data_IF_989144480805
#
_entry.id   IF_989144480805
#
_cell.length_a   1.000
_cell.length_b   1.000
_cell.length_c   1.000
_cell.angle_alpha   90.00
_cell.angle_beta   90.00
_cell.angle_gamma   90.00
#
_symmetry.space_group_name_H-M   'P 1'
#
loop_
_entity.id
_entity.type
_entity.pdbx_description
1 polymer ?
#
# COMPACT_ATOMS: atom_id res chain seq x y z
N UNK A 1 23.73 5.70 -10.51
CA UNK A 1 24.03 4.98 -8.81
C UNK A 1 23.12 4.65 -7.92
N UNK A 2 22.14 3.46 -7.41
CA UNK A 2 21.74 3.87 -6.67
C UNK A 2 22.09 4.44 -4.87
N UNK A 3 20.88 5.14 -4.53
CA UNK A 3 20.94 5.70 -3.57
C UNK A 3 21.99 5.05 -2.14
N UNK A 4 22.83 5.68 -1.32
CA UNK A 4 23.47 4.97 -0.51
C UNK A 4 22.07 5.05 0.94
N UNK A 5 22.16 3.93 1.56
CA UNK A 5 21.47 3.67 2.74
C UNK A 5 22.34 3.05 4.06
N UNK A 6 21.28 3.36 4.89
CA UNK A 6 21.69 2.35 6.30
C UNK A 6 20.92 1.09 6.36
N UNK A 7 20.63 -0.12 4.95
CA UNK A 7 20.22 -0.98 5.10
C UNK A 7 20.48 -2.43 5.50
N UNK A 8 22.03 -2.08 5.87
CA UNK A 8 22.77 -2.99 6.61
C UNK A 8 22.78 -3.12 8.28
N UNK A 9 22.40 -1.91 8.47
CA UNK A 9 22.26 -1.61 10.08
C UNK A 9 20.68 -2.09 10.39
N UNK A 10 19.91 -2.72 9.19
CA UNK A 10 18.31 -2.85 9.51
C UNK A 10 18.30 -4.35 10.30
N UNK A 11 17.33 -4.17 11.39
CA UNK A 11 16.84 -5.46 11.63
C UNK A 11 16.24 -6.05 10.68
N UNK A 12 15.86 -7.43 10.04
CA UNK A 12 14.73 -8.09 9.87
C UNK A 12 14.11 -8.81 11.10
N UNK A 13 12.65 -8.93 10.82
CA UNK A 13 12.25 -9.71 11.91
C UNK A 13 10.50 -9.69 11.35
N UNK A 14 10.38 -11.32 11.62
CA UNK A 14 9.46 -12.04 11.21
C UNK A 14 8.65 -11.14 11.64
N UNK A 15 7.02 -10.90 10.91
CA UNK A 15 5.86 -10.43 11.34
C UNK A 15 4.33 -11.66 10.37
N UNK A 16 3.71 -12.01 10.89
CA UNK A 16 2.96 -12.69 10.34
C UNK A 16 1.50 -12.37 10.37
N UNK A 17 0.72 -12.82 9.62
CA UNK A 17 -0.67 -12.99 9.16
C UNK A 17 -1.56 -13.65 8.96
N UNK A 18 -2.61 -13.91 9.08
CA UNK A 18 -3.62 -15.23 8.49
C UNK A 18 -4.24 -14.28 6.88
N UNK A 19 -4.87 -15.26 5.68
CA UNK A 19 -5.19 -14.64 4.83
C UNK A 19 -6.66 -13.81 5.81
N UNK A 20 -7.02 -12.81 4.77
CA UNK A 20 -7.97 -12.12 5.69
C UNK A 20 -9.34 -12.78 5.38
N UNK A 21 -10.65 -12.74 5.85
CA UNK A 21 -11.95 -13.09 4.73
C UNK A 21 -11.76 -11.62 4.30
N UNK A 22 -12.71 -11.51 3.37
CA UNK A 22 -13.88 -10.28 3.22
C UNK A 22 -14.85 -9.75 4.21
N UNK A 23 -14.81 -8.68 4.52
CA UNK A 23 -15.45 -8.33 5.75
C UNK A 23 -16.52 -7.08 5.54
N UNK A 24 -17.66 -7.21 6.06
CA UNK A 24 -18.75 -5.82 5.88
C UNK A 24 -18.85 -5.37 7.46
N UNK A 25 -19.07 -4.66 7.61
CA UNK A 25 -18.90 -3.92 9.12
C UNK A 25 -20.83 -4.82 9.64
N UNK A 26 -20.45 -5.13 10.97
CA UNK A 26 -21.84 -5.86 11.53
C UNK A 26 -23.38 -4.74 11.38
N UNK A 27 -24.25 -5.65 11.65
CA UNK A 27 -25.58 -5.31 11.48
C UNK A 27 -25.59 -4.02 13.37
N UNK A 28 -26.32 -2.74 13.07
CA UNK A 28 -27.03 -2.41 12.34
C UNK A 28 -26.95 -2.00 10.41
N UNK A 29 -25.89 -1.55 10.18
CA UNK A 29 -25.47 -1.02 9.17
C UNK A 29 -24.86 -1.98 8.01
N UNK A 30 -25.29 -1.90 6.89
CA UNK A 30 -24.85 -1.75 5.44
C UNK A 30 -24.24 -3.13 4.78
N UNK A 31 -25.26 -3.48 3.99
CA UNK A 31 -24.36 -4.39 2.84
C UNK A 31 -24.51 -2.89 1.91
N UNK A 32 -24.91 -2.09 1.90
CA UNK A 32 -24.97 -0.99 0.73
C UNK A 32 -24.00 0.40 1.27
N UNK A 33 -23.10 0.87 0.16
CA UNK A 33 -22.25 2.06 0.50
C UNK A 33 -22.79 3.07 -0.75
N UNK A 34 -22.45 4.35 -0.34
CA UNK A 34 -23.27 4.93 -1.35
C UNK A 34 -22.05 6.27 -1.69
N UNK A 35 -22.69 6.20 -3.33
CA UNK A 35 -21.68 6.86 -4.42
C UNK A 35 -21.45 8.12 -4.01
N UNK A 36 -21.01 9.18 -4.63
CA UNK A 36 -20.83 10.46 -4.69
C UNK A 36 -21.73 11.19 -5.11
N UNK A 37 -22.72 10.57 -5.97
CA UNK A 37 -24.17 11.19 -6.48
C UNK A 37 -25.22 10.54 -5.66
N UNK A 38 -24.93 10.07 -4.52
CA UNK A 38 -26.00 9.64 -3.48
C UNK A 38 -26.75 8.19 -3.82
N UNK A 39 -26.31 7.31 -4.61
CA UNK A 39 -26.67 6.43 -5.48
C UNK A 39 -26.09 5.07 -4.21
N UNK A 40 -27.18 4.27 -4.13
CA UNK A 40 -26.77 3.18 -3.24
C UNK A 40 -25.93 1.96 -3.96
N UNK A 41 -25.41 1.49 -3.64
CA UNK A 41 -24.33 0.26 -4.09
C UNK A 41 -23.53 -0.83 -3.89
N UNK A 42 -23.79 -1.84 -3.99
CA UNK A 42 -23.24 -3.58 -3.11
C UNK A 42 -22.36 -4.07 -4.62
N UNK A 43 -21.08 -3.78 -3.81
CA UNK A 43 -20.08 -4.30 -4.56
C UNK A 43 -18.60 -5.09 -4.05
N UNK A 44 -17.88 -5.79 -4.51
CA UNK A 44 -16.91 -6.61 -3.79
C UNK A 44 -16.22 -5.03 -3.28
N UNK A 45 -15.81 -5.35 -1.86
CA UNK A 45 -14.60 -4.55 -1.38
C UNK A 45 -13.04 -5.29 -0.91
N UNK A 46 -12.51 -4.49 0.03
CA UNK A 46 -11.25 -4.98 0.47
C UNK A 46 -11.27 -6.54 1.38
N UNK A 47 -10.09 -7.34 0.96
CA UNK A 47 -10.11 -8.86 1.62
C UNK A 47 -9.58 -9.43 1.45
N UNK A 48 -9.73 -10.33 1.84
CA UNK A 48 -9.72 -12.17 1.00
C UNK A 48 -8.29 -12.19 0.05
N UNK A 49 -8.81 -13.34 -1.37
CA UNK A 49 -7.93 -13.70 -2.15
C UNK A 49 -8.68 -13.07 -3.24
N UNK A 50 -8.08 -12.17 -4.30
CA UNK A 50 -8.85 -11.98 -5.03
C UNK A 50 -8.42 -12.08 -6.30
N UNK A 51 -9.01 -12.91 -7.07
CA UNK A 51 -7.96 -13.95 -7.87
C UNK A 51 -7.75 -13.37 -9.60
N UNK A 52 -8.66 -12.18 -9.92
CA UNK A 52 -8.75 -11.79 -11.37
C UNK A 52 -7.91 -9.84 -11.22
N UNK A 53 -7.75 -9.64 -9.91
CA UNK A 53 -6.97 -8.17 -10.30
C UNK A 53 -5.35 -7.97 -9.57
N UNK A 54 -4.52 -7.84 -9.94
CA UNK A 54 -3.06 -7.71 -9.91
C UNK A 54 -2.40 -6.37 -9.75
N UNK A 55 -1.42 -6.20 -9.12
CA UNK A 55 -0.47 -5.14 -9.07
C UNK A 55 -0.16 -5.17 -10.40
N UNK A 56 0.01 -3.96 -11.19
CA UNK A 56 0.19 -3.64 -12.63
C UNK A 56 -1.02 -3.38 -13.43
N UNK A 57 -2.52 -4.04 -13.06
CA UNK A 57 -3.81 -4.27 -13.72
C UNK A 57 -4.53 -2.03 -13.38
N UNK A 58 -5.18 -2.15 -14.14
CA UNK A 58 -6.21 -0.62 -14.32
C UNK A 58 -6.27 -0.32 -12.65
N UNK A 59 -6.33 0.86 -11.88
CA UNK A 59 -6.86 1.39 -10.77
C UNK A 59 -8.45 1.43 -10.64
N UNK A 60 -8.84 1.17 -11.73
CA UNK A 60 -10.56 1.90 -12.32
C UNK A 60 -11.08 0.70 -13.35
N UNK A 61 -12.06 0.45 -13.20
CA UNK A 61 -13.37 -0.13 -14.35
C UNK A 61 -13.49 -1.19 -13.81
N UNK A 62 -13.10 -1.12 -12.88
CA UNK A 62 -13.42 -2.90 -11.79
C UNK A 62 -15.52 -2.27 -11.32
N UNK A 63 -16.01 -2.99 -10.98
CA UNK A 63 -17.50 -3.72 -10.73
C UNK A 63 -16.86 -4.02 -8.64
N UNK A 64 -16.01 -2.78 -8.33
CA UNK A 64 -15.54 -3.21 -6.81
C UNK A 64 -15.32 -1.14 -6.17
N UNK A 65 -15.29 -1.87 -4.75
CA UNK A 65 -15.04 -0.62 -4.03
C UNK A 65 -14.13 -1.28 -2.99
N UNK A 66 -12.89 -0.02 -3.23
CA UNK A 66 -11.64 -0.58 -2.13
C UNK A 66 -11.08 -1.82 -2.41
N UNK A 67 -11.19 -1.96 -3.48
CA UNK A 67 -10.72 -3.77 -3.52
C UNK A 67 -9.19 -3.96 -3.72
N UNK A 68 -8.33 -4.87 -2.77
CA UNK A 68 -7.14 -4.91 -2.46
C UNK A 68 -6.56 -5.86 -3.53
N UNK A 69 -5.38 -5.61 -4.78
CA UNK A 69 -5.13 -6.79 -5.32
C UNK A 69 -4.33 -8.10 -4.51
N UNK A 70 -4.81 -9.14 -5.51
CA UNK A 70 -3.74 -10.09 -4.63
C UNK A 70 -4.48 -10.67 -3.24
N UNK A 71 -3.66 -10.52 -2.39
CA UNK A 71 -4.27 -11.71 -1.13
C UNK A 71 -3.98 -10.40 -0.03
N UNK A 72 -5.28 -10.63 0.53
CA UNK A 72 -4.83 -9.38 2.28
C UNK A 72 -4.68 -10.54 3.51
N UNK A 73 -3.76 -10.12 4.13
CA UNK A 73 -4.04 -10.69 5.64
C UNK A 73 -3.82 -9.67 6.83
N UNK A 74 -4.25 -9.81 8.04
CA UNK A 74 -4.12 -9.25 8.91
C UNK A 74 -4.06 -10.40 9.87
N UNK A 75 -4.22 -9.78 11.24
CA UNK A 75 -4.00 -10.77 12.46
C UNK A 75 -5.12 -9.90 13.19
N UNK A 76 -6.02 -11.22 14.15
CA UNK A 76 -7.13 -10.88 14.91
C UNK A 76 -7.18 -10.44 16.31
N UNK A 77 -5.71 -10.00 16.63
CA UNK A 77 -5.19 -9.17 18.09
C UNK A 77 -5.06 -8.05 17.58
N UNK A 78 -5.40 -6.78 17.91
CA UNK A 78 -5.22 -5.68 17.43
C UNK A 78 -3.32 -5.22 17.91
N UNK A 79 -3.62 -5.74 18.69
CA UNK A 79 -2.23 -5.14 18.81
C UNK A 79 -0.66 -6.02 18.10
N UNK A 80 -1.14 -6.92 17.97
CA UNK A 80 -0.12 -7.60 16.82
C UNK A 80 -0.73 -7.07 15.57
N UNK A 81 -1.47 -6.93 15.08
CA UNK A 81 -1.98 -6.67 13.75
C UNK A 81 -1.66 -5.34 13.36
N UNK A 82 -1.34 -4.53 14.69
CA UNK A 82 -0.77 -2.85 14.40
C UNK A 82 0.87 -3.26 14.49
N UNK A 83 1.50 -4.53 14.92
CA UNK A 83 2.58 -4.78 14.58
C UNK A 83 2.87 -5.42 13.40
N UNK A 84 2.34 -6.11 12.82
CA UNK A 84 2.30 -6.46 11.24
C UNK A 84 2.42 -5.12 10.31
N UNK A 85 0.64 -4.27 10.39
CA UNK A 85 1.11 -3.02 9.29
C UNK A 85 2.10 -2.55 9.74
N UNK A 86 2.71 -2.54 11.03
CA UNK A 86 3.97 -1.25 10.93
C UNK A 86 5.20 -1.34 10.22
N UNK A 87 5.47 -2.88 10.57
CA UNK A 87 6.58 -3.41 10.38
C UNK A 87 7.10 -4.03 8.58
N UNK A 88 5.62 -4.49 7.94
CA UNK A 88 5.80 -4.91 7.05
C UNK A 88 6.14 -3.77 6.02
N UNK A 89 6.65 -3.77 5.18
CA UNK A 89 7.26 -2.63 4.20
C UNK A 89 7.16 -3.28 2.78
N UNK A 90 6.74 -2.33 1.45
CA UNK A 90 6.62 -2.72 0.11
C UNK A 90 7.78 -3.18 -0.68
N UNK A 91 7.78 -4.23 -0.93
CA UNK A 91 9.01 -5.20 -1.29
C UNK A 91 9.39 -6.11 -0.31
N UNK A 92 8.97 -6.14 0.53
CA UNK A 92 9.44 -7.21 1.58
C UNK A 92 9.07 -8.81 0.71
N UNK A 93 9.81 -9.67 1.03
CA UNK A 93 9.12 -11.28 0.63
C UNK A 93 8.10 -11.91 1.73
N UNK A 94 7.22 -11.75 1.23
CA UNK A 94 6.39 -12.69 2.05
C UNK A 94 6.63 -14.44 1.73
N UNK A 95 6.12 -15.42 2.24
CA UNK A 95 6.37 -16.71 2.19
C UNK A 95 5.06 -17.55 3.06
N UNK A 96 3.95 -17.94 2.46
CA UNK A 96 3.63 -18.88 2.46
C UNK A 96 3.11 -20.35 3.51
N UNK A 97 3.20 -20.68 4.70
CA UNK A 97 3.61 -21.16 5.76
C UNK A 97 2.57 -22.13 5.75
N UNK A 98 1.93 -22.52 5.78
CA UNK A 98 0.82 -23.10 5.53
C UNK A 98 -0.63 -23.35 4.08
N UNK A 99 -1.72 -24.65 4.21
CA UNK A 99 -2.54 -24.86 3.04
C UNK A 99 -1.69 -25.23 2.13
N UNK A 100 -2.34 -25.61 1.08
CA UNK A 100 -1.64 -26.07 -0.57
C UNK A 100 -0.61 -25.46 -1.29
N UNK A 101 -0.84 -23.69 -1.02
CA UNK A 101 0.22 -22.91 -1.14
C UNK A 101 1.26 -23.27 -0.48
N UNK A 102 2.07 -23.97 0.48
CA UNK A 102 2.60 -23.59 1.73
C UNK A 102 3.98 -23.45 0.46
N UNK A 103 5.13 -22.84 0.68
CA UNK A 103 6.60 -22.45 0.21
C UNK A 103 6.03 -21.64 -1.00
N UNK A 104 5.15 -21.64 -1.22
CA UNK A 104 4.95 -19.80 -2.23
C UNK A 104 5.85 -18.85 -1.77
N UNK A 105 5.88 -17.87 -2.58
CA UNK A 105 6.91 -16.60 -2.64
C UNK A 105 6.29 -15.77 -2.80
N UNK A 106 6.04 -14.69 -2.52
CA UNK A 106 5.28 -12.98 -2.74
C UNK A 106 5.99 -11.98 -1.99
N UNK A 107 5.67 -11.01 -2.69
CA UNK A 107 6.07 -9.62 -2.39
C UNK A 107 4.46 -8.54 -1.91
N UNK A 108 5.32 -7.88 -0.85
CA UNK A 108 4.19 -7.49 -0.07
C UNK A 108 4.20 -5.85 -1.48
N UNK A 109 2.96 -5.35 -1.36
CA UNK A 109 2.73 -4.32 -2.52
C UNK A 109 2.03 -3.35 -1.99
N UNK A 110 1.47 -3.24 -0.60
CA UNK A 110 0.85 -1.96 0.40
C UNK A 110 0.20 -3.20 1.53
N UNK A 111 -0.25 -1.39 2.06
CA UNK A 111 -1.33 -1.60 3.14
C UNK A 111 -2.33 -0.88 3.28
N UNK A 112 -3.44 -1.35 4.02
CA UNK A 112 -4.48 -0.24 3.69
C UNK A 112 -4.71 -0.13 6.01
N UNK A 113 -4.96 1.51 5.92
CA UNK A 113 -4.68 1.89 6.75
C UNK A 113 -6.49 1.09 7.91
N UNK A 114 -6.59 2.77 8.90
CA UNK A 114 -7.72 2.37 9.45
C UNK A 114 -9.15 1.70 9.48
N UNK A 115 -9.43 1.71 7.90
CA UNK A 115 -10.51 1.11 7.30
C UNK A 115 -10.74 -0.78 7.48
N UNK A 116 -9.26 -1.26 7.58
CA UNK A 116 -9.38 -2.98 7.30
C UNK A 116 -7.78 -3.35 8.01
N UNK A 117 -6.89 -2.50 7.77
CA UNK A 117 -5.88 -2.70 8.74
C UNK A 117 -4.80 -3.88 8.03
N UNK A 118 -5.28 -3.98 6.71
CA UNK A 118 -4.94 -5.19 6.13
C UNK A 118 -3.07 -5.03 5.68
N UNK A 119 -1.92 -6.03 5.21
CA UNK A 119 -1.16 -6.09 4.58
C UNK A 119 -1.46 -6.69 3.44
N UNK A 120 -1.19 -6.26 2.13
CA UNK A 120 -1.52 -6.57 0.86
C UNK A 120 -0.66 -6.98 0.03
N UNK A 121 -0.55 -8.33 -0.21
CA UNK A 121 0.24 -9.36 -1.16
C UNK A 121 0.15 -9.71 -2.32
N UNK A 122 0.95 -9.70 -3.31
CA UNK A 122 1.11 -10.41 -4.56
C UNK A 122 1.74 -11.62 -4.38
N UNK A 123 0.89 -12.67 -5.11
CA UNK A 123 1.53 -13.57 -5.90
C UNK A 123 1.00 -14.07 -7.23
N UNK A 124 1.80 -14.88 -7.46
CA UNK A 124 0.88 -15.60 -8.54
C UNK A 124 -0.18 -16.04 -8.67
N UNK A 125 -1.54 -16.10 -9.81
CA UNK A 125 -2.42 -16.78 -9.62
C UNK A 125 -2.42 -17.96 -10.04
N UNK A 126 -1.34 -18.90 -9.92
CA UNK A 126 -1.50 -20.25 -9.79
C UNK A 126 -1.09 -20.95 -7.66
N UNK A 127 -0.81 -19.66 -7.36
CA UNK A 127 -0.41 -19.93 -5.74
C UNK A 127 -1.86 -19.51 -5.56
N UNK A 128 -2.69 -18.43 -5.83
CA UNK A 128 -3.26 -18.23 -5.22
C UNK A 128 -4.97 -18.75 -4.93
N UNK A 129 -4.96 -19.71 -6.46
CA UNK A 129 -5.53 -20.58 -6.39
C UNK A 129 -5.58 -21.75 -5.98
N UNK A 130 -4.29 -22.31 -4.84
CA UNK A 130 -4.33 -23.01 -3.90
C UNK A 130 -3.97 -22.71 -2.62
N UNK A 131 -4.73 -21.03 -2.45
CA UNK A 131 -4.77 -20.57 -0.85
C UNK A 131 -6.15 -20.69 -0.51
N UNK A 132 -6.59 -20.62 0.97
CA UNK A 132 -7.51 -20.34 1.87
C UNK A 132 -7.25 -19.57 2.39
N UNK A 133 -8.84 -18.85 3.21
CA UNK A 133 -8.75 -17.76 4.04
C UNK A 133 -8.46 -18.45 5.20
N UNK A 134 -7.72 -17.93 5.81
CA UNK A 134 -7.06 -18.26 7.48
C UNK A 134 -5.15 -18.91 7.09
N UNK A 135 -5.13 -19.13 5.83
CA UNK A 135 -3.47 -19.87 5.52
C UNK A 135 -2.61 -18.74 6.19
N UNK A 136 -1.26 -19.39 6.71
CA UNK A 136 -0.52 -18.37 7.49
C UNK A 136 0.05 -18.05 6.54
N UNK A 137 0.98 -16.68 6.47
CA UNK A 137 1.92 -16.16 5.82
C UNK A 137 2.75 -15.19 6.57
N UNK A 138 4.48 -15.40 6.39
CA UNK A 138 4.95 -14.92 7.01
C UNK A 138 5.52 -13.53 6.01
N UNK A 139 5.80 -12.48 6.24
CA UNK A 139 6.45 -11.49 6.02
C UNK A 139 7.63 -11.28 7.01
N UNK A 140 8.82 -11.34 6.08
CA UNK A 140 9.97 -11.33 6.07
C UNK A 140 10.81 -9.37 6.24
N UNK A 141 10.00 -8.98 7.44
CA UNK A 141 10.09 -7.69 7.47
C UNK A 141 11.37 -6.65 7.37
N UNK A 142 11.73 -5.82 6.80
CA UNK A 142 12.79 -4.58 6.49
C UNK A 142 12.18 -3.84 5.94
N UNK A 143 12.53 -2.88 6.65
CA UNK A 143 12.62 -1.19 6.37
C UNK A 143 12.36 -0.31 7.07
N UNK A 144 11.50 -0.68 8.17
CA UNK A 144 11.64 0.69 9.37
C UNK A 144 12.88 0.74 9.58
N UNK A 145 12.96 2.30 10.34
CA UNK A 145 14.51 2.65 9.85
C UNK A 145 15.62 3.24 9.24
N UNK A 146 14.92 2.45 8.24
CA UNK A 146 15.23 2.83 6.73
C UNK A 146 16.11 4.23 6.69
N UNK A 147 17.16 5.03 6.37
CA UNK A 147 17.83 6.01 6.15
C UNK A 147 18.49 6.09 4.61
N UNK A 148 18.76 7.59 4.39
CA UNK A 148 19.30 8.13 2.79
C UNK A 148 20.60 8.97 3.71
N UNK A 149 21.58 8.99 4.14
CA UNK A 149 22.59 9.57 4.59
C UNK A 149 23.16 10.52 4.22
N UNK A 150 23.17 10.49 2.79
CA UNK A 150 23.54 11.76 2.19
C UNK A 150 22.45 12.59 2.22
N UNK A 151 20.68 12.27 2.38
CA UNK A 151 19.46 12.71 2.34
C UNK A 151 18.91 13.36 3.53
N UNK A 152 19.67 13.92 4.56
CA UNK A 152 18.78 13.26 5.96
C UNK A 152 17.65 13.90 6.45
N UNK A 153 17.05 14.98 5.26
CA UNK A 153 15.74 15.70 5.93
C UNK A 153 14.50 14.66 5.19
N UNK A 154 14.73 13.59 4.34
CA UNK A 154 14.07 12.67 3.48
C UNK A 154 13.80 11.72 4.26
N UNK A 155 12.76 11.35 4.88
CA UNK A 155 12.00 10.24 5.94
C UNK A 155 11.32 9.06 4.74
N UNK A 156 12.37 8.24 4.57
CA UNK A 156 11.99 6.94 4.31
C UNK A 156 10.66 6.22 5.54
N UNK A 157 9.11 5.30 4.86
CA UNK A 157 8.06 5.14 5.49
C UNK A 157 8.05 3.67 4.79
N UNK A 158 7.62 2.40 5.03
CA UNK A 158 7.60 1.14 4.52
C UNK A 158 7.96 1.08 3.07
N UNK A 159 9.36 1.22 2.94
CA UNK A 159 9.93 0.83 1.80
C UNK A 159 10.95 -0.23 2.58
N UNK A 160 10.84 -1.40 1.70
CA UNK A 160 11.67 -2.53 1.71
C UNK A 160 13.33 -1.42 1.24
N UNK A 161 14.34 -2.28 1.44
CA UNK A 161 15.89 -1.22 1.21
C UNK A 161 15.83 -1.69 -0.15
N UNK A 162 15.49 -2.75 -0.82
CA UNK A 162 15.40 -3.36 -2.17
C UNK A 162 14.29 -2.97 -2.82
N UNK A 163 13.37 -1.84 -2.63
CA UNK A 163 12.70 -1.34 -3.45
C UNK A 163 12.68 -0.10 -4.12
N UNK A 164 14.21 0.68 -3.05
CA UNK A 164 14.60 2.04 -4.03
C UNK A 164 15.34 1.74 -5.37
N UNK A 165 15.80 0.45 -5.26
CA UNK A 165 16.51 -0.16 -6.66
C UNK A 165 15.84 -0.36 -7.79
N UNK A 166 14.44 -1.09 -7.42
CA UNK A 166 13.75 -1.22 -8.24
C UNK A 166 12.81 -0.12 -8.91
N UNK A 167 12.70 1.14 -8.01
CA UNK A 167 12.37 2.24 -8.63
C UNK A 167 13.37 3.28 -8.80
N UNK A 168 14.34 2.62 -8.80
CA UNK A 168 15.58 3.55 -9.67
C UNK A 168 16.02 4.88 -8.55
N UNK A 169 15.49 5.08 -7.51
CA UNK A 169 16.11 6.40 -6.64
C UNK A 169 17.32 6.45 -6.86
N UNK A 170 17.62 7.71 -7.12
CA UNK A 170 18.85 8.05 -7.44
C UNK A 170 19.22 9.61 -7.13
N UNK A 171 20.05 10.12 -6.56
CA UNK A 171 21.30 11.31 -6.39
C UNK A 171 21.31 12.20 -7.93
N UNK A 172 20.66 12.92 -8.21
CA UNK A 172 21.22 13.98 -9.21
C UNK A 172 21.89 14.39 -9.58
N UNK A 173 22.56 15.19 -10.31
CA UNK A 173 24.20 15.82 -10.65
C UNK A 173 23.94 17.39 -9.58
N UNK A 174 22.71 17.84 -9.33
CA UNK A 174 22.36 18.92 -8.80
C UNK A 174 22.39 18.61 -7.03
N UNK A 175 22.27 17.11 -6.68
CA UNK A 175 22.75 16.70 -5.47
C UNK A 175 21.27 16.86 -4.97
N UNK A 176 20.15 16.74 -5.68
CA UNK A 176 18.79 16.14 -5.21
C UNK A 176 18.66 14.41 -5.44
N UNK A 177 17.97 14.21 -4.35
CA UNK A 177 16.97 12.48 -4.64
C UNK A 177 15.95 13.01 -5.90
N UNK A 178 16.56 12.07 -6.92
CA UNK A 178 15.43 11.65 -7.93
C UNK A 178 14.58 10.81 -7.69
N UNK A 179 13.77 10.40 -8.23
CA UNK A 179 12.27 9.30 -7.77
C UNK A 179 11.43 9.55 -8.99
N UNK A 180 11.64 8.33 -9.93
CA UNK A 180 10.97 8.51 -10.86
C UNK A 180 9.13 8.27 -10.21
N UNK A 181 8.20 9.11 -11.19
CA UNK A 181 6.58 8.86 -10.69
C UNK A 181 5.95 9.04 -12.20
N UNK A 182 5.06 8.33 -12.14
CA UNK A 182 3.83 8.60 -13.65
C UNK A 182 3.30 9.64 -13.71
N UNK A 183 3.25 10.67 -12.20
CA UNK A 183 2.03 11.75 -12.09
C UNK A 183 2.35 12.08 -10.65
N UNK A 184 1.69 13.36 -10.36
CA UNK A 184 1.73 14.41 -9.63
C UNK A 184 0.58 14.62 -8.85
N UNK A 185 -0.25 13.96 -7.86
CA UNK A 185 -1.42 14.20 -7.46
C UNK A 185 -1.35 15.92 -6.81
N UNK A 186 -2.37 16.81 -7.25
CA UNK A 186 -2.93 17.61 -6.37
C UNK A 186 -3.14 17.83 -5.04
N UNK A 187 -3.14 18.80 -4.25
CA UNK A 187 -3.67 18.26 -2.74
C UNK A 187 -4.83 17.94 -2.58
N UNK A 188 -5.73 18.68 -3.59
CA UNK A 188 -7.21 18.92 -3.41
C UNK A 188 -8.07 17.80 -3.97
N UNK A 189 -7.33 16.76 -4.53
CA UNK A 189 -7.78 15.25 -5.06
C UNK A 189 -6.93 14.17 -3.82
N UNK A 190 -6.37 14.35 -2.62
CA UNK A 190 -5.83 13.93 -1.21
C UNK A 190 -7.15 14.13 -0.56
N UNK A 191 -7.67 12.49 0.04
CA UNK A 191 -8.50 12.47 0.67
C UNK A 191 -8.45 11.65 2.22
N UNK A 192 -9.30 10.80 1.82
CA UNK A 192 -9.32 9.89 3.41
C UNK A 192 -7.52 9.63 3.50
N UNK A 193 -7.62 9.06 4.87
CA UNK A 193 -6.13 9.19 5.21
C UNK A 193 -5.59 10.36 5.62
N UNK A 194 -6.07 11.56 5.34
CA UNK A 194 -5.44 12.84 6.12
C UNK A 194 -5.75 12.61 7.84
N UNK A 195 -4.55 13.07 8.20
CA UNK A 195 -5.17 13.28 9.50
C UNK A 195 -4.50 12.07 10.52
N UNK A 196 -4.23 10.91 10.15
CA UNK A 196 -3.83 9.79 9.99
C UNK A 196 -2.52 9.62 10.22
N UNK A 197 -2.08 8.22 10.87
CA UNK A 197 -0.14 8.29 10.62
C UNK A 197 0.02 7.53 9.62
N UNK A 198 1.01 7.76 8.91
CA UNK A 198 1.82 7.48 8.06
C UNK A 198 2.39 6.13 7.87
N UNK A 199 3.09 5.69 9.46
CA UNK A 199 3.44 4.30 8.96
C UNK A 199 2.73 2.79 8.62
N UNK A 200 1.84 2.73 8.69
CA UNK A 200 0.48 1.49 8.26
C UNK A 200 -0.13 2.55 7.94
N UNK A 201 -0.63 3.24 7.42
CA UNK A 201 -1.90 4.17 6.67
C UNK A 201 -1.54 4.03 5.39
N UNK A 202 -2.92 4.49 4.35
CA UNK A 202 -2.80 4.89 3.04
C UNK A 202 -3.53 5.96 2.86
N UNK A 203 -3.11 6.82 2.33
CA UNK A 203 -3.97 8.33 1.06
C UNK A 203 -4.24 7.52 -0.01
N UNK A 204 -6.07 8.46 0.53
CA UNK A 204 -6.37 8.02 -0.84
C UNK A 204 -6.36 9.15 -1.96
N UNK A 205 -6.34 8.66 -3.37
CA UNK A 205 -6.81 9.90 -3.95
C UNK A 205 -8.24 9.80 -4.76
N UNK A 206 -8.90 10.85 -4.56
CA UNK A 206 -10.10 10.83 -4.59
C UNK A 206 -10.25 10.93 -6.55
N UNK A 207 -11.30 10.26 -6.91
CA UNK A 207 -11.37 10.28 -8.30
C UNK A 207 -12.99 10.55 -8.16
N UNK A 208 -13.54 11.39 -7.89
CA UNK A 208 -15.49 11.68 -8.06
C UNK A 208 -14.94 12.56 -9.54
N UNK A 209 -14.00 13.93 -9.21
CA UNK A 209 -13.92 14.84 -10.02
C UNK A 209 -12.61 14.18 -11.37
N UNK A 210 -13.64 13.77 -12.05
CA UNK A 210 -12.70 13.10 -13.64
C UNK A 210 -12.38 14.62 -14.50
N UNK A 211 -12.53 15.59 -14.36
CA UNK A 211 -12.00 16.41 -15.04
C UNK A 211 -10.42 16.89 -14.31
N UNK A 212 -10.35 17.16 -13.60
CA UNK A 212 -9.56 17.21 -12.08
C UNK A 212 -8.41 16.33 -12.73
N UNK A 213 -8.57 14.53 -12.41
CA UNK A 213 -8.01 13.86 -12.54
C UNK A 213 -7.35 13.61 -13.92
N UNK A 214 -8.01 14.08 -14.68
CA UNK A 214 -7.55 14.09 -16.41
C UNK A 214 -6.43 15.06 -16.62
N UNK A 215 -6.93 16.55 -15.47
CA UNK A 215 -5.95 17.49 -16.00
C UNK A 215 -4.82 17.26 -15.31
N UNK A 216 -4.45 16.11 -14.20
CA UNK A 216 -3.39 16.05 -12.98
C UNK A 216 -2.76 14.75 -14.01
N UNK A 217 -3.67 13.77 -15.06
CA UNK A 217 -2.75 12.72 -15.56
C UNK A 217 -3.13 11.45 -14.62
N UNK A 218 -4.22 11.13 -14.26
CA UNK A 218 -4.37 10.24 -12.73
C UNK A 218 -5.51 9.54 -13.46
N UNK A 219 -5.88 9.63 -14.54
CA UNK A 219 -7.29 8.84 -14.71
C UNK A 219 -6.64 7.64 -15.74
N UNK A 220 -5.47 7.07 -15.77
CA UNK A 220 -5.17 6.15 -16.24
C UNK A 220 -3.88 5.40 -15.17
N UNK A 221 -4.05 5.83 -14.09
CA UNK A 221 -3.51 5.00 -13.40
C UNK A 221 -3.56 3.16 -12.86
N UNK A 222 -1.89 2.95 -12.57
CA UNK A 222 -2.37 1.16 -12.64
C UNK A 222 -2.23 1.27 -10.87
N UNK A 223 -2.42 -0.18 -10.20
CA UNK A 223 -2.61 -0.35 -9.09
C UNK A 223 -0.76 -0.83 -8.72
N UNK A 224 -0.41 -0.31 -8.38
CA UNK A 224 1.31 0.18 -7.83
C UNK A 224 2.15 1.09 -9.01
N UNK A 225 1.65 1.66 -9.64
CA UNK A 225 2.63 2.88 -9.88
C UNK A 225 3.03 3.86 -8.96
N UNK A 226 4.18 4.55 -8.71
CA UNK A 226 4.61 5.37 -7.87
C UNK A 226 4.21 6.61 -8.34
N UNK A 227 3.70 7.66 -7.71
CA UNK A 227 2.98 9.30 -7.72
C UNK A 227 4.00 9.96 -7.01
N UNK A 228 3.92 11.33 -6.95
CA UNK A 228 4.33 12.56 -5.92
C UNK A 228 3.13 13.06 -5.48
N UNK A 229 3.24 13.78 -4.42
CA UNK A 229 1.97 13.83 -3.21
C UNK A 229 2.79 15.50 -3.20
N UNK A 230 1.47 16.56 -3.72
CA UNK A 230 2.16 18.10 -3.80
C UNK A 230 1.99 18.11 -2.61
N UNK A 231 2.44 19.37 -2.11
CA UNK A 231 1.91 19.89 -0.61
C UNK A 231 1.02 19.03 0.28
N UNK A 232 1.99 18.02 0.41
CA UNK A 232 2.14 16.86 1.32
C UNK A 232 3.23 16.26 1.94
N UNK A 233 2.53 16.48 3.47
CA UNK A 233 3.84 15.88 4.33
C UNK A 233 3.28 14.47 5.03
N UNK A 234 3.89 13.41 5.16
CA UNK A 234 3.91 12.52 5.63
C UNK A 234 4.99 11.68 6.50
N UNK A 235 6.32 12.43 7.10
CA UNK A 235 7.20 12.46 8.04
C UNK A 235 7.25 11.39 9.15
N UNK A 236 5.45 11.82 9.85
CA UNK A 236 4.79 11.06 10.93
C UNK A 236 3.32 11.07 10.71
N UNK A 237 2.58 11.76 10.20
CA UNK A 237 0.84 12.18 10.06
C UNK A 237 0.76 12.44 8.62
N UNK A 238 -0.56 12.09 8.01
CA UNK A 238 -0.32 12.72 6.58
C UNK A 238 -1.01 13.74 6.57
N UNK A 239 -0.53 14.65 6.13
CA UNK A 239 -1.12 16.14 5.94
C UNK A 239 -0.81 16.91 5.28
N UNK A 240 -1.46 18.13 4.91
CA UNK A 240 -1.04 19.16 3.67
C UNK A 240 -0.02 19.86 4.56
N UNK A 241 0.98 20.30 3.93
CA UNK A 241 2.17 21.53 4.18
C UNK A 241 2.60 22.04 2.76
N UNK A 242 2.31 22.86 2.64
CA UNK A 242 3.08 23.73 1.23
C UNK A 242 4.39 23.16 1.16
N UNK A 243 4.23 23.27 -0.17
CA UNK A 243 5.78 22.75 -0.32
C UNK A 243 6.56 21.54 -0.14
N UNK A 244 5.98 21.05 0.53
CA UNK A 244 6.14 19.54 0.83
C UNK A 244 6.04 18.48 -0.19
N UNK A 245 6.67 17.32 -0.62
CA UNK A 245 6.40 16.26 -1.23
C UNK A 245 6.08 15.11 -0.87
N UNK A 246 5.53 14.30 -0.75
CA UNK A 246 5.04 12.80 -0.31
C UNK A 246 5.60 11.96 -1.65
N UNK A 247 6.00 10.63 -1.25
CA UNK A 247 5.71 9.85 -2.99
C UNK A 247 5.21 8.16 -2.26
#
# INVERSE_FOLDING_TARGET
>A
MSVQTNADKLVSVSVMGNIASPGFPGVPATPYSLSADGEAFLLPTYGGIVYNVSVGDSAYGWLADTVHPGVSISVKDDTGNRGLNILACVGNVAVVMSGSAQGARGVVTGKSGRFSEHVIIHFDLEAREKMAIGDKIIVRSKGVGLQLPAHPDVHLKSAAPELLDVLEVSTRDDGKLGVPVVAIVPPHLLGAGAGLTSEGGSLHIQSTDKQALKEAKLDDLRLGDVVALADYDSSWNHGYLRGAIGI
#
